data_IF_277964465305
#
_entry.id   IF_277964465305
#
_cell.length_a   1.000
_cell.length_b   1.000
_cell.length_c   1.000
_cell.angle_alpha   90.00
_cell.angle_beta   90.00
_cell.angle_gamma   90.00
#
_symmetry.space_group_name_H-M   'P 1'
#
loop_
_entity.id
_entity.type
_entity.pdbx_description
1 polymer ?
#
# COMPACT_ATOMS: atom_id res chain seq x y z
N UNK A 1 2.12 0.90 16.10
CA UNK A 1 2.78 0.53 14.77
C UNK A 1 3.88 0.22 14.93
N UNK A 2 4.36 -1.55 14.36
CA UNK A 2 5.59 -2.02 14.46
C UNK A 2 6.36 -2.05 13.49
N UNK A 3 5.53 -1.73 12.24
CA UNK A 3 6.00 -2.10 10.69
C UNK A 3 7.56 -1.27 10.48
N UNK A 4 7.37 -0.16 10.97
CA UNK A 4 8.57 0.67 10.93
C UNK A 4 9.95 0.09 11.34
N UNK A 5 9.91 -0.19 12.50
CA UNK A 5 11.32 -0.33 13.13
C UNK A 5 12.31 -1.82 12.47
N UNK A 6 11.40 -2.27 11.64
CA UNK A 6 12.66 -3.83 11.12
C UNK A 6 12.53 -3.13 9.30
N UNK A 7 13.42 -2.67 8.69
CA UNK A 7 13.40 -2.26 7.20
C UNK A 7 13.35 -3.56 6.46
N UNK A 8 12.77 -3.38 5.25
CA UNK A 8 13.09 -4.75 4.42
C UNK A 8 14.69 -4.72 4.32
N UNK A 9 15.37 -6.24 4.39
CA UNK A 9 16.66 -6.32 4.60
C UNK A 9 16.83 -6.00 2.98
N UNK A 10 18.59 -5.00 3.35
CA UNK A 10 18.76 -4.94 1.78
C UNK A 10 19.61 -5.59 1.10
N UNK A 11 20.49 -6.78 1.82
CA UNK A 11 20.80 -7.73 0.52
C UNK A 11 19.19 -8.62 0.03
N UNK A 12 18.24 -8.83 0.40
CA UNK A 12 17.39 -9.38 -0.65
C UNK A 12 16.84 -8.43 -1.42
N UNK A 13 16.82 -6.53 -1.17
CA UNK A 13 16.27 -5.93 -2.38
C UNK A 13 17.51 -6.24 -3.40
N UNK A 14 18.61 -5.80 -2.97
CA UNK A 14 19.89 -6.72 -4.06
C UNK A 14 19.73 -7.34 -4.80
N UNK A 15 19.47 -8.62 -4.48
CA UNK A 15 19.69 -9.92 -4.66
C UNK A 15 18.36 -10.18 -5.94
N UNK A 16 17.17 -9.02 -6.02
CA UNK A 16 16.00 -9.12 -6.72
C UNK A 16 16.07 -7.99 -7.69
N UNK A 17 16.91 -6.95 -7.59
CA UNK A 17 16.92 -6.50 -8.50
C UNK A 17 18.39 -6.92 -9.80
N UNK A 18 19.50 -7.32 -8.65
CA UNK A 18 20.31 -8.04 -9.86
C UNK A 18 19.61 -9.35 -10.75
N UNK A 19 18.61 -9.98 -9.82
CA UNK A 19 17.72 -10.86 -10.60
C UNK A 19 16.68 -10.66 -11.55
N UNK A 20 16.37 -9.22 -11.95
CA UNK A 20 15.65 -8.69 -12.98
C UNK A 20 16.41 -8.14 -13.83
N UNK A 21 17.89 -7.49 -13.67
CA UNK A 21 18.84 -7.24 -14.66
C UNK A 21 18.80 -8.27 -15.51
N UNK A 22 19.58 -9.64 -14.85
CA UNK A 22 19.85 -11.28 -15.26
C UNK A 22 18.70 -11.26 -16.22
N UNK A 23 17.07 -11.49 -15.90
CA UNK A 23 16.40 -11.46 -16.59
C UNK A 23 16.30 -10.49 -17.83
N UNK A 24 16.62 -9.37 -17.72
CA UNK A 24 15.95 -8.04 -18.67
C UNK A 24 17.08 -8.22 -19.61
N UNK A 25 18.50 -9.27 -19.65
CA UNK A 25 19.17 -9.48 -20.46
C UNK A 25 19.18 -10.65 -21.29
N UNK A 26 18.90 -11.70 -20.63
CA UNK A 26 18.49 -13.05 -21.29
C UNK A 26 17.10 -12.88 -22.08
N UNK A 27 16.04 -12.10 -21.20
CA UNK A 27 14.74 -12.54 -21.99
C UNK A 27 14.86 -12.57 -23.54
N UNK A 28 15.51 -11.04 -24.12
CA UNK A 28 15.63 -11.26 -25.57
C UNK A 28 16.15 -12.02 -26.14
N UNK A 29 17.50 -12.77 -25.72
CA UNK A 29 18.06 -13.92 -26.24
C UNK A 29 17.03 -15.20 -26.05
N UNK A 30 16.48 -15.41 -25.10
CA UNK A 30 15.48 -16.94 -24.67
C UNK A 30 14.33 -16.38 -25.61
N UNK A 31 13.70 -15.58 -25.91
CA UNK A 31 12.02 -15.34 -26.68
C UNK A 31 12.76 -15.26 -27.78
N UNK A 32 13.93 -15.11 -28.57
CA UNK A 32 14.33 -14.74 -30.26
C UNK A 32 14.70 -16.13 -30.67
N UNK A 33 14.62 -17.10 -29.76
CA UNK A 33 14.75 -18.51 -30.26
C UNK A 33 13.24 -19.66 -30.15
N UNK A 34 12.55 -18.68 -29.24
CA UNK A 34 10.84 -19.35 -29.07
C UNK A 34 10.14 -19.28 -30.58
N UNK A 35 10.76 -17.54 -30.35
CA UNK A 35 9.18 -17.21 -31.82
C UNK A 35 10.37 -16.67 -33.08
N UNK A 36 9.49 -16.77 -34.07
CA UNK A 36 10.24 -16.67 -35.30
C UNK A 36 9.78 -15.46 -36.00
N UNK A 37 8.57 -14.96 -35.58
CA UNK A 37 8.29 -13.41 -35.88
C UNK A 37 8.76 -12.31 -34.90
N UNK A 38 9.64 -11.71 -35.34
CA UNK A 38 10.00 -10.45 -34.90
C UNK A 38 9.25 -9.67 -33.58
N UNK A 39 8.29 -9.78 -34.43
CA UNK A 39 6.70 -8.42 -33.33
C UNK A 39 6.47 -9.06 -32.29
N UNK A 40 6.53 -10.20 -32.85
CA UNK A 40 6.05 -11.02 -31.38
C UNK A 40 7.25 -11.24 -30.59
N UNK A 41 8.83 -11.50 -30.65
CA UNK A 41 9.55 -11.61 -29.92
C UNK A 41 9.64 -10.31 -29.29
N UNK A 42 9.55 -9.54 -30.07
CA UNK A 42 9.31 -7.56 -29.17
C UNK A 42 8.22 -7.55 -28.13
N UNK A 43 7.12 -8.11 -28.50
CA UNK A 43 6.10 -8.00 -27.46
C UNK A 43 5.87 -8.91 -26.42
N UNK A 44 6.51 -9.84 -26.37
CA UNK A 44 6.50 -10.84 -25.23
C UNK A 44 7.77 -10.33 -24.28
N UNK A 45 9.09 -10.31 -25.24
CA UNK A 45 10.21 -9.40 -24.55
C UNK A 45 10.09 -8.10 -23.63
N UNK A 46 8.74 -7.21 -24.23
CA UNK A 46 8.49 -6.41 -23.87
C UNK A 46 7.71 -6.18 -22.56
N UNK A 47 6.49 -7.04 -22.30
CA UNK A 47 5.37 -7.34 -21.90
C UNK A 47 5.75 -7.87 -20.52
N UNK A 48 7.33 -9.23 -20.24
CA UNK A 48 7.60 -9.44 -19.11
C UNK A 48 8.34 -8.95 -18.39
N UNK A 49 9.24 -8.59 -18.91
CA UNK A 49 10.59 -6.90 -18.76
C UNK A 49 9.86 -5.74 -17.75
N UNK A 50 8.87 -5.31 -18.68
CA UNK A 50 7.89 -4.16 -18.23
C UNK A 50 6.95 -4.96 -16.89
N UNK A 51 6.09 -5.52 -16.82
CA UNK A 51 5.72 -5.98 -15.78
C UNK A 51 6.57 -6.43 -14.70
N UNK A 52 7.60 -7.14 -14.76
CA UNK A 52 8.73 -7.21 -13.31
C UNK A 52 9.05 -6.27 -12.99
N UNK A 53 9.86 -5.10 -13.60
CA UNK A 53 10.51 -4.15 -13.50
C UNK A 53 9.23 -3.63 -12.40
N UNK A 54 8.01 -2.80 -13.59
CA UNK A 54 6.79 -2.32 -12.42
C UNK A 54 6.56 -2.87 -11.29
N UNK A 55 6.30 -4.34 -11.19
CA UNK A 55 6.31 -4.81 -9.71
C UNK A 55 7.36 -4.51 -8.78
N UNK A 56 8.42 -4.55 -9.09
CA UNK A 56 9.40 -4.10 -8.43
C UNK A 56 9.69 -3.11 -7.76
N UNK A 57 9.14 -1.56 -8.78
CA UNK A 57 9.11 -0.28 -8.09
C UNK A 57 8.11 -0.09 -7.41
N UNK A 58 6.53 -0.80 -7.58
CA UNK A 58 5.24 -0.55 -6.91
C UNK A 58 5.74 -1.35 -5.54
N UNK A 59 6.48 -2.28 -5.46
CA UNK A 59 6.48 -3.14 -3.95
C UNK A 59 7.71 -2.51 -3.04
N UNK A 60 8.85 -1.30 -3.82
CA UNK A 60 10.20 -0.44 -3.51
C UNK A 60 8.89 0.80 -2.82
N UNK A 61 7.82 1.32 -3.62
CA UNK A 61 7.39 2.36 -3.00
C UNK A 61 6.28 1.70 -1.98
N UNK A 62 5.46 0.73 -1.55
CA UNK A 62 4.77 0.46 -0.72
C UNK A 62 5.54 0.34 0.65
N UNK A 63 6.88 -0.11 0.49
CA UNK A 63 7.93 -0.67 1.81
C UNK A 63 8.10 0.62 2.50
N UNK A 64 7.72 2.16 2.14
CA UNK A 64 7.76 3.13 2.75
C UNK A 64 6.91 3.98 2.89
N UNK A 65 5.43 3.94 3.49
CA UNK A 65 4.13 4.26 3.44
C UNK A 65 4.55 5.88 4.38
N UNK A 66 5.47 6.00 5.10
CA UNK A 66 5.21 7.03 5.70
C UNK A 66 6.26 7.89 5.04
N UNK A 67 6.33 8.05 3.95
CA UNK A 67 7.40 8.99 2.82
C UNK A 67 6.72 10.70 2.74
N UNK A 68 6.55 11.03 1.43
CA UNK A 68 6.15 11.85 1.49
C UNK A 68 5.88 11.81 -0.42
N UNK A 69 5.71 10.89 -0.91
CA UNK A 69 4.84 10.38 -2.22
C UNK A 69 3.40 9.97 -2.39
N UNK A 70 3.03 10.57 -3.97
CA UNK A 70 1.47 10.79 -3.47
C UNK A 70 0.99 9.49 -3.13
N UNK A 71 1.22 8.37 -3.47
CA UNK A 71 0.33 7.09 -2.27
C UNK A 71 1.14 6.56 -0.92
N UNK A 72 1.45 7.78 -0.22
CA UNK A 72 1.77 7.58 1.18
C UNK A 72 1.29 7.90 2.31
N UNK A 73 0.76 7.36 3.24
CA UNK A 73 -0.53 7.64 4.37
C UNK A 73 0.09 9.48 4.10
N UNK A 74 -1.80 10.24 5.02
CA UNK A 74 -1.59 11.19 4.80
C UNK A 74 -1.02 11.42 6.79
N UNK A 75 0.38 11.54 6.93
CA UNK A 75 0.47 11.96 8.34
C UNK A 75 -0.30 12.80 8.72
N UNK A 76 -0.67 13.95 8.52
CA UNK A 76 -0.86 15.58 8.63
C UNK A 76 -2.08 15.34 9.04
N UNK A 77 -3.41 14.71 8.09
CA UNK A 77 -4.71 13.88 8.53
C UNK A 77 -4.73 13.48 9.93
N UNK A 78 -3.65 11.89 9.46
CA UNK A 78 -3.78 11.43 10.93
C UNK A 78 -3.55 12.21 12.09
N UNK A 79 -2.60 12.88 11.72
CA UNK A 79 -2.56 13.63 13.11
C UNK A 79 -3.73 14.28 13.68
N UNK A 80 -4.00 15.10 13.16
CA UNK A 80 -5.33 16.03 13.17
C UNK A 80 -6.85 15.49 13.64
N UNK A 81 -6.66 14.47 13.11
CA UNK A 81 -7.55 13.11 13.58
C UNK A 81 -7.41 12.54 15.25
N UNK A 82 -6.05 11.96 15.56
CA UNK A 82 -5.57 11.97 17.18
C UNK A 82 -5.85 13.36 17.69
N UNK A 83 -5.60 14.46 17.11
CA UNK A 83 -6.06 15.62 18.10
C UNK A 83 -7.64 15.93 18.63
N UNK A 84 -8.46 15.39 17.66
CA UNK A 84 -9.79 15.79 17.71
C UNK A 84 -10.25 14.28 18.52
N UNK A 85 -9.80 12.87 18.82
CA UNK A 85 -9.95 12.22 19.25
C UNK A 85 -9.89 12.14 20.88
N UNK A 86 -8.62 13.84 21.27
CA UNK A 86 -8.09 13.93 22.55
C UNK A 86 -9.27 15.03 23.45
N UNK A 87 -9.33 15.72 21.98
CA UNK A 87 -10.25 16.86 22.54
C UNK A 87 -11.87 16.13 22.89
N UNK A 88 -12.05 15.41 21.94
CA UNK A 88 -13.54 14.32 22.51
C UNK A 88 -13.34 13.81 24.25
N UNK A 89 -12.20 13.07 24.39
CA UNK A 89 -11.82 12.27 25.86
C UNK A 89 -11.90 13.38 26.85
N UNK A 90 -12.08 15.08 26.99
CA UNK A 90 -12.00 16.22 27.58
C UNK A 90 -13.08 15.97 27.66
N UNK A 91 -14.15 16.12 27.09
CA UNK A 91 -15.39 16.82 27.00
C UNK A 91 -16.22 16.03 27.98
N UNK A 92 -16.64 16.25 29.61
CA UNK A 92 -17.33 16.22 30.36
C UNK A 92 -18.96 15.18 29.73
N UNK A 93 -19.27 15.35 28.57
CA UNK A 93 -20.42 14.39 28.49
C UNK A 93 -19.79 13.12 27.72
N UNK A 94 -18.35 12.70 27.39
CA UNK A 94 -17.89 11.13 26.89
C UNK A 94 -17.46 10.75 28.37
N UNK A 95 -17.71 11.72 29.52
CA UNK A 95 -17.24 10.94 30.59
C UNK A 95 -18.35 10.12 31.04
N UNK A 96 -19.81 10.66 31.24
CA UNK A 96 -21.20 9.87 31.30
C UNK A 96 -21.90 9.09 30.32
N UNK A 97 -21.92 7.74 31.16
CA UNK A 97 -22.74 7.06 30.08
C UNK A 97 -24.29 7.98 30.02
N UNK A 98 -24.73 8.04 28.73
CA UNK A 98 -25.96 8.63 28.08
C UNK A 98 -27.62 7.85 28.99
N UNK A 99 -27.99 8.93 29.31
CA UNK A 99 -29.53 8.67 30.07
C UNK A 99 -30.47 8.33 29.07
N UNK A 100 -31.52 6.93 29.02
CA UNK A 100 -32.77 7.15 28.45
C UNK A 100 -33.81 8.47 28.61
N UNK A 101 -34.06 8.77 27.94
CA UNK A 101 -35.25 9.86 27.73
C UNK A 101 -36.14 9.55 27.33
N UNK A 102 -37.30 10.06 28.22
CA UNK A 102 -38.97 9.31 28.34
C UNK A 102 -39.40 9.14 26.60
N UNK A 103 -38.99 10.24 25.95
CA UNK A 103 -39.15 10.42 24.33
C UNK A 103 -38.67 8.95 23.64
N UNK A 104 -37.51 8.30 23.78
CA UNK A 104 -37.19 7.16 23.33
C UNK A 104 -38.45 6.02 23.83
N UNK A 105 -39.22 5.68 24.95
CA UNK A 105 -39.98 5.43 24.77
C UNK A 105 -41.36 4.81 24.15
N UNK A 106 -41.47 6.20 23.41
CA UNK A 106 -42.83 6.43 22.94
C UNK A 106 -42.43 5.88 21.52
N UNK A 107 -41.30 5.86 20.71
CA UNK A 107 -41.42 4.62 19.36
C UNK A 107 -41.50 3.25 19.42
N UNK A 108 -41.04 2.71 20.93
CA UNK A 108 -41.71 1.27 20.85
C UNK A 108 -43.07 0.90 20.91
N UNK A 109 -44.21 1.97 20.97
CA UNK A 109 -45.69 1.80 21.84
C UNK A 109 -46.29 1.55 19.83
N UNK A 110 -45.50 2.23 19.01
CA UNK A 110 -45.88 2.74 17.62
C UNK A 110 -45.77 1.58 16.42
N UNK A 111 -44.70 0.94 17.07
CA UNK A 111 -45.06 -1.12 16.04
C UNK A 111 -45.92 -1.88 16.80
#
# INVERSE_FOLDING_TARGET
>A
VKITYIPFPFPYAQICDLLLVFHWLTAPVVISQWVTAPEWAFMFTFIQVFILWGLNYIASEIENPFGTDANDLDGSGMQEEMNRHLLLLIKGESQTVPGLTTEALRFREME
#
